data_IF_043804164742
#
_entry.id   IF_043804164742
#
_cell.length_a   1.000
_cell.length_b   1.000
_cell.length_c   1.000
_cell.angle_alpha   90.00
_cell.angle_beta   90.00
_cell.angle_gamma   90.00
#
_symmetry.space_group_name_H-M   'P 1'
#
loop_
_entity.id
_entity.type
_entity.pdbx_description
1 polymer ?
#
# COMPACT_ATOMS: atom_id res chain seq x y z
N UNK A 1 32.89 -0.28 -42.76
CA UNK A 1 33.15 0.84 -42.27
C UNK A 1 32.34 0.73 -40.28
N UNK A 2 32.72 0.02 -39.70
CA UNK A 2 31.95 0.07 -38.60
C UNK A 2 32.43 1.62 -37.84
N UNK A 3 31.09 1.94 -37.27
CA UNK A 3 31.77 3.21 -36.29
C UNK A 3 32.06 2.93 -35.29
N UNK A 4 33.39 2.94 -34.69
CA UNK A 4 34.17 2.81 -33.71
C UNK A 4 33.29 4.13 -32.53
N UNK A 5 32.81 3.45 -31.61
CA UNK A 5 31.48 4.43 -30.71
C UNK A 5 32.82 4.62 -29.54
N UNK A 6 33.13 6.10 -29.99
CA UNK A 6 34.10 6.53 -28.96
C UNK A 6 33.55 6.61 -27.35
N UNK A 7 34.48 5.47 -26.78
CA UNK A 7 34.34 5.67 -24.95
C UNK A 7 34.15 6.62 -24.35
N UNK A 8 32.56 7.14 -24.04
CA UNK A 8 32.10 7.86 -23.14
C UNK A 8 31.11 9.27 -24.01
N UNK A 9 30.51 9.35 -24.79
CA UNK A 9 29.55 9.99 -25.73
C UNK A 9 28.26 9.49 -24.82
N UNK A 10 27.62 10.43 -25.41
CA UNK A 10 26.13 10.19 -24.75
C UNK A 10 25.65 9.57 -25.90
N UNK A 11 24.35 8.47 -25.28
CA UNK A 11 23.89 7.40 -26.32
C UNK A 11 22.73 8.15 -27.08
N UNK A 12 22.47 9.16 -26.59
CA UNK A 12 20.81 9.69 -27.33
C UNK A 12 21.43 10.31 -28.84
N UNK A 13 19.91 10.09 -29.48
CA UNK A 13 20.13 10.31 -31.25
C UNK A 13 19.27 11.57 -31.21
N UNK A 14 19.91 12.86 -31.62
CA UNK A 14 18.96 14.14 -31.81
C UNK A 14 17.87 14.50 -32.55
N UNK A 15 16.94 14.86 -32.58
CA UNK A 15 15.80 14.98 -33.42
C UNK A 15 16.13 15.17 -34.70
N UNK A 16 17.77 15.60 -35.27
CA UNK A 16 17.86 15.78 -36.93
C UNK A 16 18.95 14.12 -37.01
N UNK A 17 18.58 13.21 -35.84
CA UNK A 17 19.82 12.03 -36.55
C UNK A 17 20.85 11.96 -36.38
N UNK A 18 21.87 12.71 -35.07
CA UNK A 18 23.28 13.49 -35.19
C UNK A 18 23.04 12.21 -33.83
N UNK A 19 24.24 12.00 -33.46
CA UNK A 19 24.49 11.47 -31.86
C UNK A 19 24.65 13.06 -30.99
N UNK A 20 24.52 12.75 -29.91
CA UNK A 20 24.36 13.92 -28.88
C UNK A 20 26.43 14.50 -28.93
N UNK A 21 26.38 15.30 -28.97
CA UNK A 21 28.09 15.88 -28.86
C UNK A 21 28.81 15.74 -27.69
N UNK A 22 27.74 15.54 -26.52
CA UNK A 22 27.68 15.75 -25.17
C UNK A 22 28.80 14.41 -24.35
N UNK A 23 29.82 14.47 -23.66
CA UNK A 23 30.07 13.55 -22.68
C UNK A 23 29.34 13.24 -21.85
N UNK A 24 29.85 11.71 -21.42
CA UNK A 24 28.68 10.97 -20.64
C UNK A 24 28.99 11.91 -18.52
N UNK A 25 28.21 11.84 -18.30
CA UNK A 25 28.36 12.30 -16.72
C UNK A 25 29.72 11.11 -16.19
N UNK A 26 30.43 11.72 -15.48
CA UNK A 26 31.25 10.81 -14.71
C UNK A 26 30.27 10.33 -13.49
N UNK A 27 30.45 8.84 -13.60
CA UNK A 27 30.14 8.33 -12.67
C UNK A 27 28.43 7.92 -12.67
N UNK A 28 27.79 8.13 -13.80
CA UNK A 28 26.39 7.63 -14.14
C UNK A 28 26.56 6.02 -14.44
N UNK A 29 25.64 5.51 -13.88
CA UNK A 29 25.69 4.10 -14.47
C UNK A 29 24.53 4.29 -15.79
N UNK A 30 24.41 5.40 -16.36
CA UNK A 30 23.61 5.33 -17.67
C UNK A 30 24.40 6.47 -18.87
N UNK A 31 24.42 5.54 -19.87
CA UNK A 31 25.48 6.38 -20.88
C UNK A 31 24.30 7.80 -21.65
N UNK A 32 24.66 8.73 -20.42
CA UNK A 32 23.93 10.14 -20.67
C UNK A 32 24.39 11.07 -20.66
N UNK A 33 24.29 12.27 -21.10
CA UNK A 33 25.16 13.83 -20.26
C UNK A 33 23.82 13.93 -18.96
N UNK A 34 24.57 14.81 -18.82
CA UNK A 34 23.73 15.41 -17.99
C UNK A 34 22.24 16.25 -17.94
N UNK A 35 22.43 17.10 -19.06
CA UNK A 35 21.09 17.48 -19.82
C UNK A 35 20.06 16.23 -20.03
N UNK A 36 20.51 15.07 -20.75
CA UNK A 36 19.79 14.15 -21.01
C UNK A 36 19.47 12.96 -19.76
N UNK A 37 20.11 13.18 -18.70
CA UNK A 37 19.88 12.67 -17.39
C UNK A 37 18.68 13.42 -16.84
N UNK A 38 19.02 14.72 -16.83
CA UNK A 38 17.94 15.59 -16.76
C UNK A 38 16.06 15.21 -16.94
N UNK A 39 16.50 15.48 -18.40
CA UNK A 39 15.24 15.18 -19.13
C UNK A 39 14.70 13.93 -18.48
N UNK A 40 15.41 12.62 -18.67
CA UNK A 40 14.94 11.22 -18.19
C UNK A 40 14.26 11.53 -16.98
N UNK A 41 15.05 12.28 -15.80
CA UNK A 41 14.68 12.37 -14.33
C UNK A 41 13.56 12.95 -14.78
N UNK A 42 12.78 14.11 -15.58
CA UNK A 42 11.68 14.94 -15.49
C UNK A 42 10.63 14.20 -15.91
N UNK A 43 11.25 13.52 -17.09
CA UNK A 43 9.95 12.21 -17.77
C UNK A 43 9.73 11.44 -16.52
N UNK A 44 10.56 10.72 -15.94
CA UNK A 44 10.10 9.64 -14.51
C UNK A 44 9.30 10.34 -12.97
N UNK A 45 10.05 11.46 -13.17
CA UNK A 45 9.39 12.39 -12.17
C UNK A 45 7.51 12.75 -12.75
N UNK A 46 7.40 13.06 -13.70
CA UNK A 46 6.14 13.26 -13.79
C UNK A 46 5.39 12.13 -14.26
N UNK A 47 5.70 10.89 -15.12
CA UNK A 47 4.93 9.90 -15.32
C UNK A 47 4.94 8.77 -14.44
N UNK A 48 5.68 8.90 -13.80
CA UNK A 48 6.38 7.08 -12.85
C UNK A 48 6.28 8.07 -11.27
N UNK A 49 6.31 8.94 -11.14
CA UNK A 49 6.61 9.39 -9.82
C UNK A 49 7.80 9.46 -8.92
N UNK A 50 8.06 9.73 -7.70
CA UNK A 50 9.36 9.80 -7.28
C UNK A 50 8.93 9.26 -5.62
N UNK A 51 9.26 8.33 -5.11
CA UNK A 51 8.83 7.80 -3.81
C UNK A 51 10.05 8.18 -2.73
N UNK A 52 9.39 9.00 -2.11
CA UNK A 52 10.09 9.99 -0.99
C UNK A 52 8.64 9.87 0.57
N UNK A 53 9.57 10.70 1.49
CA UNK A 53 8.67 11.19 2.80
C UNK A 53 7.59 11.89 1.83
N UNK A 54 6.00 11.84 2.54
CA UNK A 54 5.15 12.67 2.63
C UNK A 54 5.25 13.96 3.74
N UNK A 55 4.76 14.95 2.94
CA UNK A 55 5.30 16.06 4.07
C UNK A 55 4.67 16.03 5.29
N UNK A 56 3.38 15.33 5.59
CA UNK A 56 2.39 15.01 6.51
C UNK A 56 2.34 13.50 6.22
N UNK A 57 2.41 13.03 7.77
CA UNK A 57 1.68 11.68 7.56
C UNK A 57 0.75 11.50 6.87
N UNK A 58 0.07 10.67 6.19
CA UNK A 58 -1.41 10.16 5.55
C UNK A 58 -2.46 10.11 6.05
N UNK A 59 -3.41 11.60 6.18
CA UNK A 59 -4.64 11.40 6.69
C UNK A 59 -5.66 10.41 6.43
N UNK A 60 -5.66 9.69 5.69
CA UNK A 60 -6.31 8.23 5.35
C UNK A 60 -5.50 6.93 6.13
N UNK A 61 -4.18 6.85 6.21
CA UNK A 61 -4.06 5.53 6.57
C UNK A 61 -2.60 6.19 7.65
N UNK A 62 -1.99 7.30 7.79
CA UNK A 62 -0.59 7.56 9.00
C UNK A 62 0.60 7.27 8.48
N UNK A 63 0.25 6.49 7.20
CA UNK A 63 1.93 6.47 6.21
C UNK A 63 2.75 7.52 6.16
N UNK A 64 3.73 7.59 5.82
CA UNK A 64 4.85 8.60 5.76
C UNK A 64 5.37 8.26 4.27
N UNK A 65 5.19 7.00 3.89
CA UNK A 65 6.22 6.96 2.25
C UNK A 65 5.04 7.46 1.39
N UNK A 66 5.47 7.85 0.35
CA UNK A 66 4.70 8.74 -0.45
C UNK A 66 5.02 8.93 -2.04
N UNK A 67 4.32 8.95 -3.41
CA UNK A 67 5.39 9.00 -4.36
C UNK A 67 4.52 10.64 -4.71
N UNK A 68 5.62 11.38 -4.94
CA UNK A 68 6.09 12.77 -5.37
C UNK A 68 5.68 12.86 -6.91
N UNK A 69 4.71 13.73 -7.64
CA UNK A 69 4.56 14.54 -9.09
C UNK A 69 4.47 15.59 -8.95
N UNK A 70 5.13 16.18 -10.00
CA UNK A 70 4.77 17.84 -10.32
C UNK A 70 3.09 17.88 -9.95
N UNK A 71 2.15 17.50 -9.95
CA UNK A 71 0.62 17.50 -9.42
C UNK A 71 0.79 17.45 -8.04
N UNK A 72 1.45 17.14 -7.15
CA UNK A 72 1.47 16.63 -5.99
C UNK A 72 1.68 15.23 -5.39
N UNK A 73 1.77 14.86 -4.28
CA UNK A 73 1.86 13.84 -3.87
C UNK A 73 0.30 12.41 -3.39
N UNK A 74 0.79 11.25 -3.65
CA UNK A 74 -0.08 10.37 -3.30
C UNK A 74 0.55 9.24 -2.14
N UNK A 75 -0.36 8.71 -1.36
CA UNK A 75 0.17 8.01 -0.38
C UNK A 75 0.55 6.65 -0.87
N UNK A 76 1.52 6.38 -0.82
CA UNK A 76 2.42 4.82 -1.34
C UNK A 76 1.86 3.54 -1.09
N UNK A 77 1.24 3.76 0.26
CA UNK A 77 0.04 2.75 0.77
C UNK A 77 -1.24 2.63 0.69
N UNK A 78 -2.02 3.58 0.58
CA UNK A 78 -3.78 3.53 0.69
C UNK A 78 -3.66 4.81 -0.72
N UNK A 79 -3.14 5.26 -1.73
CA UNK A 79 -3.62 5.60 -2.76
C UNK A 79 -4.20 7.15 -2.74
N UNK A 80 -4.27 7.91 -1.32
CA UNK A 80 -4.83 9.08 -1.27
C UNK A 80 -3.88 10.27 -1.41
N UNK A 81 -4.42 11.24 -2.01
CA UNK A 81 -3.68 12.23 -2.42
C UNK A 81 -3.98 13.26 -1.68
N UNK A 82 -2.79 13.68 -1.08
CA UNK A 82 -2.43 14.84 -0.11
C UNK A 82 -2.86 16.23 -0.42
N UNK A 83 -3.32 16.59 0.40
CA UNK A 83 -4.52 17.96 0.39
C UNK A 83 -5.85 17.98 0.02
N UNK A 84 -6.45 16.43 -0.62
CA UNK A 84 -7.77 16.66 -0.42
C UNK A 84 -7.91 16.19 0.60
N UNK A 85 -8.98 17.44 1.37
CA UNK A 85 -9.75 17.60 2.64
C UNK A 85 -10.84 16.69 2.26
N UNK A 86 -11.72 15.27 3.43
CA UNK A 86 -12.17 15.15 2.78
C UNK A 86 -13.54 16.06 3.42
N UNK A 87 -14.42 15.90 1.99
CA UNK A 87 -15.69 17.15 2.49
C UNK A 87 -15.90 17.29 3.76
N UNK A 88 -16.26 18.46 4.53
CA UNK A 88 -17.03 18.52 5.56
C UNK A 88 -18.03 18.09 5.47
N UNK A 89 -18.41 17.03 5.93
CA UNK A 89 -19.58 16.13 5.56
C UNK A 89 -19.71 14.85 4.67
N UNK A 90 -18.70 14.64 4.85
CA UNK A 90 -18.28 13.54 4.48
C UNK A 90 -18.88 12.11 5.36
N UNK A 91 -20.34 11.61 5.40
CA UNK A 91 -20.33 10.51 6.19
C UNK A 91 -19.47 9.86 6.22
N UNK A 92 -18.96 9.76 7.79
CA UNK A 92 -17.73 8.91 8.18
C UNK A 92 -17.56 7.01 7.41
N UNK A 93 -17.06 7.68 6.57
CA UNK A 93 -16.37 6.24 5.68
C UNK A 93 -16.27 5.29 6.24
N UNK A 94 -17.52 3.88 6.72
CA UNK A 94 -17.71 2.81 7.07
C UNK A 94 -17.15 1.77 6.66
N UNK A 95 -15.82 1.01 6.80
CA UNK A 95 -16.08 -0.36 5.81
C UNK A 95 -15.56 -1.03 6.99
N UNK A 96 -16.77 -1.69 6.67
CA UNK A 96 -16.75 -3.26 7.76
C UNK A 96 -15.73 -4.26 7.28
N UNK A 97 -14.99 -4.67 8.96
CA UNK A 97 -14.51 -5.70 8.18
C UNK A 97 -14.14 -7.22 9.38
N UNK A 98 -13.90 -8.19 9.05
CA UNK A 98 -13.49 -9.00 9.93
C UNK A 98 -11.96 -9.27 10.18
N UNK A 99 -11.71 -8.92 11.38
CA UNK A 99 -10.28 -8.81 11.83
C UNK A 99 -10.15 -10.55 12.54
N UNK A 100 -8.62 -10.95 12.48
CA UNK A 100 -7.70 -12.17 12.98
C UNK A 100 -7.05 -11.28 13.80
N UNK A 101 -7.10 -11.80 15.23
CA UNK A 101 -5.71 -11.05 15.94
C UNK A 101 -5.51 -12.46 17.03
N UNK A 102 -3.79 -12.64 17.00
CA UNK A 102 -3.18 -13.84 17.58
C UNK A 102 -2.90 -12.93 18.69
N UNK A 103 -3.18 -14.16 19.98
CA UNK A 103 -2.69 -13.89 21.68
C UNK A 103 -2.33 -15.19 22.05
N UNK A 104 -1.24 -14.92 22.08
CA UNK A 104 -0.46 -16.24 22.37
C UNK A 104 -0.74 -18.07 21.54
N UNK A 105 -1.39 -18.15 22.22
CA UNK A 105 -1.70 -19.46 20.78
C UNK A 105 -3.24 -20.01 20.41
N UNK A 106 -4.08 -18.61 20.38
CA UNK A 106 -5.29 -18.11 19.93
C UNK A 106 -4.85 -17.18 19.03
N UNK A 107 -6.62 -17.43 18.32
CA UNK A 107 -7.13 -16.79 17.38
C UNK A 107 -8.64 -16.39 17.73
N UNK A 108 -8.51 -14.40 17.63
CA UNK A 108 -9.62 -13.89 17.79
C UNK A 108 -10.27 -13.62 16.43
N UNK A 109 -11.31 -13.95 16.06
CA UNK A 109 -12.28 -13.71 14.81
C UNK A 109 -13.21 -12.92 15.43
N UNK A 110 -13.14 -11.63 15.44
CA UNK A 110 -14.38 -10.34 15.35
C UNK A 110 -14.62 -9.35 14.15
N UNK A 111 -15.15 -8.77 14.16
CA UNK A 111 -15.73 -7.29 13.36
C UNK A 111 -16.16 -5.87 13.75
N UNK A 112 -15.85 -5.23 13.12
CA UNK A 112 -15.79 -3.86 13.16
C UNK A 112 -15.64 -2.88 11.77
N UNK A 113 -16.30 -1.85 12.20
CA UNK A 113 -16.60 -0.77 10.85
C UNK A 113 -15.22 0.38 11.75
N UNK A 114 -14.71 0.11 13.13
CA UNK A 114 -13.47 1.35 13.18
C UNK A 114 -12.63 0.18 13.93
N UNK A 115 -12.04 -0.63 13.40
CA UNK A 115 -10.92 -2.01 13.43
C UNK A 115 -9.49 -1.36 14.51
N UNK A 116 -9.27 0.32 14.24
CA UNK A 116 -8.32 0.83 14.93
C UNK A 116 -8.45 0.91 16.32
N UNK A 117 -10.04 1.68 16.48
CA UNK A 117 -10.55 1.65 18.20
C UNK A 117 -11.03 0.74 18.37
N UNK A 118 -11.11 -0.22 17.65
CA UNK A 118 -11.62 -1.60 18.80
C UNK A 118 -10.80 -2.49 19.13
N UNK A 119 -9.72 -3.11 18.03
CA UNK A 119 -8.38 -3.63 18.62
C UNK A 119 -7.85 -2.94 19.20
N UNK A 120 -7.37 -1.43 19.38
CA UNK A 120 -6.95 -0.83 20.50
C UNK A 120 -6.94 -1.36 21.72
N UNK A 121 -8.57 -1.53 21.74
CA UNK A 121 -9.15 -1.81 23.51
C UNK A 121 -8.95 -3.92 24.03
N UNK A 122 -8.89 -4.37 22.77
CA UNK A 122 -8.57 -5.75 22.82
C UNK A 122 -7.06 -6.44 22.98
N UNK A 123 -6.69 -7.69 24.14
CA UNK A 123 -5.80 -7.84 24.11
C UNK A 123 -5.23 -8.67 22.71
N UNK A 124 -4.09 -8.32 22.17
CA UNK A 124 -3.41 -8.85 21.18
C UNK A 124 -2.10 -8.65 20.61
N UNK A 125 -1.26 -9.87 20.34
CA UNK A 125 -0.03 -9.19 19.74
C UNK A 125 0.61 -8.90 18.53
N UNK A 126 -0.43 -9.90 17.46
CA UNK A 126 -0.71 -9.37 16.27
C UNK A 126 -1.66 -9.43 15.77
N UNK A 127 -2.01 -7.94 14.93
CA UNK A 127 -2.95 -8.48 13.93
C UNK A 127 -2.58 -9.21 12.77
N UNK A 128 -2.83 -10.22 12.57
CA UNK A 128 -2.82 -11.14 11.23
C UNK A 128 -3.45 -11.10 9.75
N UNK A 129 -5.23 -10.79 9.82
CA UNK A 129 -5.24 -10.33 8.56
C UNK A 129 -6.68 -9.42 8.93
N UNK A 130 -6.87 -8.84 7.78
CA UNK A 130 -8.68 -8.58 7.90
C UNK A 130 -9.29 -9.12 6.63
N UNK A 131 -10.77 -9.27 7.01
CA UNK A 131 -11.70 -9.54 6.04
C UNK A 131 -12.49 -8.60 5.04
N UNK A 132 -12.70 -8.33 4.04
CA UNK A 132 -13.42 -7.19 4.06
C UNK A 132 -14.95 -7.61 3.78
N UNK A 133 -15.76 -7.23 4.79
CA UNK A 133 -17.43 -7.34 5.22
C UNK A 133 -17.72 -7.60 6.86
N UNK A 134 -19.02 -7.67 7.45
CA UNK A 134 -20.05 -7.21 8.34
C UNK A 134 -20.17 -8.74 8.67
N UNK A 135 -20.80 -8.32 9.82
CA UNK A 135 -21.45 -9.43 10.70
C UNK A 135 -21.96 -10.71 10.15
N UNK A 136 -22.22 -10.48 9.22
CA UNK A 136 -22.78 -11.85 8.37
C UNK A 136 -21.23 -13.18 8.31
N UNK A 137 -20.37 -12.18 7.53
CA UNK A 137 -19.62 -12.68 7.49
C UNK A 137 -18.19 -13.38 8.69
N UNK A 138 -18.56 -12.80 9.77
CA UNK A 138 -17.83 -13.22 10.89
C UNK A 138 -18.76 -14.48 11.76
N UNK A 139 -19.80 -14.25 11.65
CA UNK A 139 -20.95 -15.16 11.78
C UNK A 139 -20.71 -16.46 10.92
N UNK A 140 -20.27 -16.41 9.76
CA UNK A 140 -20.04 -17.74 9.08
C UNK A 140 -18.71 -18.22 9.14
N UNK A 141 -17.65 -17.50 9.75
CA UNK A 141 -16.45 -17.68 10.25
C UNK A 141 -16.36 -18.47 11.02
N UNK A 142 -17.31 -17.61 12.44
CA UNK A 142 -17.47 -18.56 13.42
C UNK A 142 -18.00 -19.97 13.25
N UNK A 143 -19.07 -20.37 12.44
CA UNK A 143 -19.53 -21.35 12.06
C UNK A 143 -18.58 -22.56 10.88
N UNK A 144 -18.02 -21.55 10.64
CA UNK A 144 -16.53 -22.61 9.52
C UNK A 144 -15.58 -23.40 10.61
N UNK A 145 -15.20 -22.26 11.63
CA UNK A 145 -14.23 -22.91 12.87
C UNK A 145 -14.98 -23.26 14.27
N UNK A 146 -16.12 -23.30 13.88
CA UNK A 146 -16.68 -24.16 15.09
C UNK A 146 -15.98 -25.32 16.03
N UNK A 147 -15.78 -25.88 15.49
CA UNK A 147 -14.91 -27.21 16.34
C UNK A 147 -13.28 -26.72 17.23
N UNK A 148 -13.24 -25.37 16.45
CA UNK A 148 -12.12 -24.48 17.22
C UNK A 148 -12.11 -23.56 18.23
N UNK A 149 -13.65 -23.57 17.91
CA UNK A 149 -14.10 -21.90 19.15
C UNK A 149 -13.94 -22.59 20.24
N UNK A 150 -13.31 -21.72 21.18
CA UNK A 150 -13.18 -21.79 22.68
C UNK A 150 -15.07 -21.22 23.25
N UNK A 151 -15.35 -22.04 24.01
CA UNK A 151 -16.84 -22.10 24.65
C UNK A 151 -17.47 -20.66 25.42
N UNK A 152 -18.18 -20.04 24.75
CA UNK A 152 -18.83 -18.70 25.13
C UNK A 152 -17.30 -17.71 24.64
N UNK A 153 -17.05 -17.83 23.84
CA UNK A 153 -15.95 -17.05 23.61
C UNK A 153 -15.95 -16.69 22.01
N UNK A 154 -14.98 -15.72 21.58
CA UNK A 154 -14.87 -15.38 19.88
C UNK A 154 -13.32 -15.80 19.91
N UNK A 155 -12.84 -16.58 20.65
CA UNK A 155 -11.63 -17.12 20.15
C UNK A 155 -11.42 -18.30 20.26
N UNK A 156 -10.68 -18.81 19.47
CA UNK A 156 -10.54 -19.69 18.55
C UNK A 156 -8.85 -20.95 18.99
N UNK A 157 -8.93 -21.76 19.07
CA UNK A 157 -7.43 -22.72 19.15
C UNK A 157 -7.04 -22.73 18.00
N UNK A 158 -5.63 -22.12 17.40
CA UNK A 158 -5.01 -22.32 16.20
C UNK A 158 -5.25 -24.07 15.82
N UNK A 159 -5.57 -24.21 14.89
CA UNK A 159 -5.98 -25.50 14.17
C UNK A 159 -4.98 -24.68 12.49
N UNK A 160 -5.23 -26.49 11.45
CA UNK A 160 -4.83 -26.44 10.51
C UNK A 160 -5.87 -25.66 9.58
N UNK A 161 -7.01 -25.27 9.58
CA UNK A 161 -7.93 -25.35 8.75
C UNK A 161 -8.21 -23.55 8.64
N UNK A 162 -8.01 -23.06 10.18
CA UNK A 162 -7.99 -21.85 10.36
C UNK A 162 -6.68 -21.24 10.16
N UNK A 163 -5.26 -21.88 10.48
CA UNK A 163 -4.17 -21.05 9.72
C UNK A 163 -4.18 -20.79 8.74
N UNK A 164 -4.21 -22.19 7.29
CA UNK A 164 -4.28 -21.96 6.54
C UNK A 164 -5.68 -20.76 5.70
N UNK A 165 -6.31 -20.70 6.36
CA UNK A 165 -7.29 -19.44 6.07
C UNK A 165 -6.82 -18.35 6.29
N UNK A 166 -6.27 -17.94 7.27
CA UNK A 166 -4.99 -16.55 7.50
C UNK A 166 -4.25 -16.61 6.92
N UNK A 167 -3.33 -17.20 6.42
CA UNK A 167 -2.51 -17.46 5.64
C UNK A 167 -3.35 -16.85 4.18
N UNK A 168 -4.52 -17.72 3.41
CA UNK A 168 -4.66 -17.30 2.58
C UNK A 168 -5.08 -16.30 1.99
N UNK A 169 -5.92 -15.44 3.11
CA UNK A 169 -5.78 -13.77 3.75
C UNK A 169 -4.63 -12.75 3.42
N UNK A 170 -3.93 -13.57 4.00
CA UNK A 170 -2.51 -12.70 3.80
C UNK A 170 -1.71 -12.99 2.91
N UNK A 171 -2.03 -13.69 2.21
CA UNK A 171 -1.65 -13.71 0.26
C UNK A 171 -1.48 -12.88 -0.15
N UNK A 172 -0.26 -12.16 -0.56
CA UNK A 172 -0.10 -10.75 -0.86
C UNK A 172 -0.42 -9.97 -0.23
N UNK A 173 -0.47 -9.41 0.82
CA UNK A 173 -0.82 -8.58 1.68
C UNK A 173 0.56 -8.72 2.86
N UNK A 174 1.32 -7.69 2.44
CA UNK A 174 2.23 -6.94 3.36
C UNK A 174 1.71 -6.78 4.96
N UNK A 175 1.31 -5.90 4.72
CA UNK A 175 -0.08 -5.19 5.94
C UNK A 175 -1.02 -5.33 6.35
N UNK A 176 -1.68 -5.83 7.00
CA UNK A 176 -2.92 -5.65 6.73
C UNK A 176 -3.72 -3.91 7.43
N UNK A 177 -3.20 -3.17 7.96
CA UNK A 177 -3.48 -2.36 7.68
C UNK A 177 -3.37 -0.96 6.48
N UNK A 178 -2.29 -1.50 5.33
CA UNK A 178 -2.44 -0.78 4.95
C UNK A 178 -3.38 -1.10 3.73
N UNK A 179 -3.74 -2.47 3.73
CA UNK A 179 -4.81 -3.19 3.22
C UNK A 179 -5.96 -2.55 3.43
N UNK A 180 -6.47 -2.22 4.54
CA UNK A 180 -7.48 -1.81 5.08
C UNK A 180 -7.91 -0.18 5.00
N UNK A 181 -6.86 0.69 5.18
CA UNK A 181 -6.77 1.87 4.43
C UNK A 181 -7.07 1.89 2.89
N UNK A 182 -6.43 1.21 2.03
CA UNK A 182 -6.79 0.82 1.07
C UNK A 182 -8.51 1.05 0.52
N UNK A 183 -9.09 0.25 1.02
CA UNK A 183 -10.29 -0.07 1.12
C UNK A 183 -10.91 1.02 1.65
N UNK A 184 -10.47 1.52 2.32
CA UNK A 184 -11.12 3.21 3.22
C UNK A 184 -10.86 4.25 1.96
N UNK A 185 -9.52 4.18 1.74
CA UNK A 185 -9.47 5.13 -0.16
C UNK A 185 -10.53 5.10 -1.14
N UNK A 186 -10.58 3.89 -1.56
CA UNK A 186 -11.15 3.33 -2.67
C UNK A 186 -12.72 3.44 -2.20
N UNK A 187 -13.32 3.41 -0.84
CA UNK A 187 -15.08 3.68 -0.57
C UNK A 187 -14.81 5.06 -0.75
N UNK A 188 -14.36 6.23 0.24
CA UNK A 188 -14.17 7.73 0.05
C UNK A 188 -14.33 7.97 -1.51
N UNK A 189 -13.49 7.50 -2.33
CA UNK A 189 -13.29 7.99 -4.05
C UNK A 189 -14.54 7.35 -4.47
N UNK A 190 -15.41 6.17 -4.25
CA UNK A 190 -16.40 6.18 -4.93
C UNK A 190 -17.37 6.96 -4.22
N UNK A 191 -17.61 7.72 -3.17
CA UNK A 191 -18.93 8.50 -2.36
C UNK A 191 -18.76 9.95 -2.75
N UNK A 192 -17.68 10.38 -3.45
CA UNK A 192 -18.07 11.99 -4.48
C UNK A 192 -18.12 11.75 -5.74
#
# INVERSE_FOLDING_TARGET
>A
MGAEQAEGGCSIMLGDGRPCPEQVEPGSPLSLCSNHLLDAYDWVSRDVGVTDLLPSPCLACGRRVGIRYPSGWICAACEWRVGDLPDQGIVEVRVDVVYYLRFDDRIKIGTSNNPRQRIAALPHHEVLAFELGGRMLEQRRHAQFADLRIPRTEWFETGPALSEHVAQLQAGVEDPWAQYASWRSRRIALSG
#
